data_IF_675415894627
#
_entry.id   IF_675415894627
#
_cell.length_a   1.000
_cell.length_b   1.000
_cell.length_c   1.000
_cell.angle_alpha   90.00
_cell.angle_beta   90.00
_cell.angle_gamma   90.00
#
_symmetry.space_group_name_H-M   'P 1'
#
loop_
_entity.id
_entity.type
_entity.pdbx_description
1 polymer ?
#
# COMPACT_ATOMS: atom_id res chain seq x y z
N UNK A 1 -15.83 -4.76 46.73
CA UNK A 1 -15.93 -3.23 47.05
C UNK A 1 -15.26 -2.17 46.10
N UNK A 2 -14.93 -3.12 44.72
CA UNK A 2 -14.67 -2.28 43.79
C UNK A 2 -15.48 -2.32 41.98
N UNK A 3 -16.17 -2.25 42.48
CA UNK A 3 -17.56 -2.36 41.21
C UNK A 3 -18.71 -1.17 41.42
N UNK A 4 -18.62 -0.06 41.86
CA UNK A 4 -19.43 0.73 42.46
C UNK A 4 -18.56 2.39 42.10
N UNK A 5 -17.77 2.63 41.55
CA UNK A 5 -17.07 3.73 41.01
C UNK A 5 -16.96 4.30 39.43
N UNK A 6 -17.72 3.34 38.46
CA UNK A 6 -17.45 3.50 37.25
C UNK A 6 -18.53 3.87 36.72
N UNK A 7 -19.65 3.81 37.21
CA UNK A 7 -20.69 4.38 37.27
C UNK A 7 -21.29 6.00 37.45
N UNK A 8 -20.75 6.76 37.62
CA UNK A 8 -21.24 8.15 37.08
C UNK A 8 -21.97 8.41 36.43
N UNK A 9 -23.63 8.55 36.57
CA UNK A 9 -24.46 9.39 35.65
C UNK A 9 -24.51 10.61 35.09
N UNK A 10 -23.29 11.38 35.77
CA UNK A 10 -23.29 12.68 35.61
C UNK A 10 -22.24 12.79 34.51
N UNK A 11 -21.59 11.95 33.67
CA UNK A 11 -20.28 12.22 32.78
C UNK A 11 -21.06 11.67 31.65
N UNK A 12 -22.04 11.37 31.34
CA UNK A 12 -23.00 11.03 30.08
C UNK A 12 -23.40 11.56 29.64
N UNK A 13 -24.04 12.88 30.25
CA UNK A 13 -24.51 13.95 29.47
C UNK A 13 -26.16 13.94 29.91
N UNK A 14 -26.97 12.87 30.43
CA UNK A 14 -27.86 12.81 30.57
C UNK A 14 -28.92 13.31 31.83
N UNK A 15 -28.18 13.64 32.08
CA UNK A 15 -28.91 15.05 33.55
C UNK A 15 -29.43 16.43 32.90
N UNK A 16 -29.05 16.57 31.53
CA UNK A 16 -29.17 17.83 30.58
C UNK A 16 -30.63 17.73 30.22
N UNK A 17 -31.10 16.40 29.88
CA UNK A 17 -32.59 16.22 29.58
C UNK A 17 -33.75 16.18 30.18
N UNK A 18 -33.67 15.77 31.33
CA UNK A 18 -34.56 15.66 32.32
C UNK A 18 -35.39 17.11 32.94
N UNK A 19 -34.45 18.05 32.90
CA UNK A 19 -34.68 19.63 33.08
C UNK A 19 -35.16 20.52 32.03
N UNK A 20 -35.25 20.17 31.00
CA UNK A 20 -35.82 20.54 30.01
C UNK A 20 -37.27 20.33 29.40
N UNK A 21 -37.81 19.44 30.16
CA UNK A 21 -38.81 19.12 29.58
C UNK A 21 -40.21 19.69 30.48
N UNK A 22 -39.95 20.29 31.08
CA UNK A 22 -40.98 21.22 31.86
C UNK A 22 -41.10 22.67 31.73
N UNK A 23 -41.18 23.50 30.51
CA UNK A 23 -41.96 24.36 30.15
C UNK A 23 -43.08 24.85 30.18
N UNK A 24 -44.06 25.13 30.73
CA UNK A 24 -45.33 25.42 30.33
C UNK A 24 -45.83 26.31 29.38
N UNK A 25 -44.88 27.06 29.26
CA UNK A 25 -45.19 28.09 28.16
C UNK A 25 -44.18 28.17 26.99
N UNK A 26 -44.06 26.90 26.37
CA UNK A 26 -43.26 26.75 25.09
C UNK A 26 -44.32 26.47 24.21
N UNK A 27 -44.25 27.81 22.90
CA UNK A 27 -45.43 27.92 21.80
C UNK A 27 -45.11 26.46 21.10
N UNK A 28 -46.52 25.99 20.99
CA UNK A 28 -46.79 24.26 20.28
C UNK A 28 -46.14 24.78 19.37
N UNK A 29 -45.00 24.57 18.62
CA UNK A 29 -44.59 24.21 17.28
C UNK A 29 -45.68 23.76 16.28
N UNK A 30 -46.08 24.18 15.31
CA UNK A 30 -47.05 23.00 14.73
C UNK A 30 -46.46 21.74 14.24
N UNK A 31 -47.45 20.38 14.14
CA UNK A 31 -46.99 19.48 13.99
C UNK A 31 -45.90 19.64 12.56
N UNK A 32 -46.08 20.54 11.29
CA UNK A 32 -45.27 21.11 10.61
C UNK A 32 -44.52 21.07 10.91
N UNK A 33 -43.95 22.21 11.73
CA UNK A 33 -42.79 22.04 11.95
C UNK A 33 -41.37 21.98 12.53
N UNK A 34 -42.29 20.61 13.59
CA UNK A 34 -41.51 19.86 13.84
C UNK A 34 -41.41 18.63 12.54
N UNK A 35 -42.15 18.34 11.83
CA UNK A 35 -41.99 17.88 11.05
C UNK A 35 -40.79 18.24 9.98
N UNK A 36 -40.53 19.29 9.69
CA UNK A 36 -39.93 19.83 8.74
C UNK A 36 -38.31 19.97 9.46
N UNK A 37 -38.29 20.38 10.95
CA UNK A 37 -37.06 20.49 11.53
C UNK A 37 -36.45 18.83 11.45
N UNK A 38 -37.08 18.33 11.79
CA UNK A 38 -36.81 16.53 11.50
C UNK A 38 -36.46 16.32 9.93
N UNK A 39 -37.25 16.50 8.58
CA UNK A 39 -36.48 16.42 8.04
C UNK A 39 -34.90 17.21 7.51
N UNK A 40 -35.08 18.85 7.80
CA UNK A 40 -33.75 19.23 7.70
C UNK A 40 -32.64 18.59 8.77
N UNK A 41 -32.92 17.98 9.61
CA UNK A 41 -31.89 16.98 10.40
C UNK A 41 -31.36 15.75 9.64
N UNK A 42 -32.35 15.07 9.43
CA UNK A 42 -31.89 13.55 8.68
C UNK A 42 -31.56 13.87 7.20
N UNK A 43 -31.51 15.17 6.68
CA UNK A 43 -30.51 15.82 5.40
C UNK A 43 -29.62 16.22 5.94
N UNK A 44 -29.31 16.63 7.22
CA UNK A 44 -27.98 16.78 7.26
C UNK A 44 -27.12 15.58 7.66
N UNK A 45 -27.69 15.20 8.72
CA UNK A 45 -26.93 13.56 8.98
C UNK A 45 -26.80 12.59 7.44
N UNK A 46 -27.72 12.83 6.81
CA UNK A 46 -27.18 12.06 5.20
C UNK A 46 -26.10 13.02 4.96
N UNK A 47 -26.14 14.13 4.74
CA UNK A 47 -24.84 15.10 3.75
C UNK A 47 -23.62 14.33 4.67
N UNK A 48 -23.82 14.48 6.26
CA UNK A 48 -22.64 14.22 7.43
C UNK A 48 -21.91 12.85 6.50
N UNK A 49 -23.30 11.54 6.75
CA UNK A 49 -22.99 10.17 6.33
C UNK A 49 -22.03 9.84 4.82
N UNK A 50 -22.39 10.70 3.82
CA UNK A 50 -22.36 10.84 2.67
C UNK A 50 -20.94 11.53 2.47
N UNK A 51 -20.15 12.54 3.02
CA UNK A 51 -18.88 13.18 3.19
C UNK A 51 -18.39 11.85 3.94
N UNK A 52 -18.35 11.49 5.16
CA UNK A 52 -17.32 10.48 5.40
C UNK A 52 -17.23 9.66 4.71
N UNK A 53 -18.17 8.89 4.09
CA UNK A 53 -18.19 7.67 3.13
C UNK A 53 -16.97 8.33 2.01
N UNK A 54 -17.58 9.13 1.20
CA UNK A 54 -16.43 9.85 0.23
C UNK A 54 -15.21 9.48 0.75
N UNK A 55 -14.92 10.86 1.97
CA UNK A 55 -13.30 11.03 2.68
C UNK A 55 -12.49 9.18 2.45
N UNK A 56 -13.37 8.28 3.29
CA UNK A 56 -12.74 6.84 3.12
C UNK A 56 -12.36 6.31 1.74
N UNK A 57 -13.34 6.23 1.15
CA UNK A 57 -13.26 6.53 -0.56
C UNK A 57 -12.05 6.62 -0.91
N UNK A 58 -11.33 8.30 -0.84
CA UNK A 58 -10.18 8.82 -1.12
C UNK A 58 -8.85 8.35 0.01
N UNK A 59 -9.08 8.01 1.21
CA UNK A 59 -8.36 7.45 2.02
C UNK A 59 -7.77 5.95 1.78
N UNK A 60 -8.84 5.17 1.08
CA UNK A 60 -8.73 3.63 0.42
C UNK A 60 -7.89 3.71 -0.46
N UNK A 61 -8.06 4.52 -1.47
CA UNK A 61 -7.80 4.90 -2.99
C UNK A 61 -6.63 5.26 -3.11
N UNK A 62 -5.50 6.16 -1.93
CA UNK A 62 -4.67 6.17 -1.33
C UNK A 62 -3.62 5.57 -1.10
N UNK A 63 -4.32 5.05 0.17
CA UNK A 63 -3.48 3.68 0.39
C UNK A 63 -3.42 2.21 -0.51
N UNK A 64 -4.56 1.88 -1.15
CA UNK A 64 -4.50 1.10 -2.22
C UNK A 64 -3.44 1.22 -3.33
N UNK A 65 -3.65 2.90 -3.81
CA UNK A 65 -2.65 3.34 -4.58
C UNK A 65 -1.22 2.52 -4.34
N UNK A 66 -1.05 2.67 -2.86
CA UNK A 66 0.53 2.91 -2.75
C UNK A 66 0.90 1.16 -2.30
N UNK A 67 -0.53 0.25 -1.88
CA UNK A 67 -0.06 -1.59 -2.27
C UNK A 67 -0.09 -1.87 -3.89
N UNK A 68 -0.46 -1.45 -4.48
CA UNK A 68 -0.72 -1.50 -6.06
C UNK A 68 1.16 -1.44 -6.85
N UNK A 69 1.59 -0.22 -6.13
CA UNK A 69 2.62 -0.42 -6.27
C UNK A 69 3.36 -1.21 -6.01
N UNK A 70 3.32 -1.66 -5.01
CA UNK A 70 3.96 -2.89 -4.59
C UNK A 70 4.04 -4.21 -5.39
N UNK A 71 2.43 -4.36 -5.61
CA UNK A 71 2.05 -5.40 -6.00
C UNK A 71 2.21 -5.82 -7.62
N UNK A 72 2.57 -4.38 -8.08
CA UNK A 72 3.08 -4.71 -9.49
C UNK A 72 4.42 -5.18 -9.18
N UNK A 73 5.39 -4.55 -8.36
CA UNK A 73 6.65 -4.97 -8.50
C UNK A 73 6.76 -6.89 -8.15
N UNK A 74 5.84 -7.01 -7.23
CA UNK A 74 5.56 -8.80 -6.76
C UNK A 74 5.32 -9.38 -8.47
N UNK A 75 4.31 -9.17 -9.06
CA UNK A 75 3.55 -9.57 -10.19
C UNK A 75 4.56 -9.86 -11.50
N UNK A 76 5.64 -8.51 -11.62
CA UNK A 76 6.67 -8.60 -12.60
C UNK A 76 7.87 -9.77 -12.12
N UNK A 77 8.54 -9.72 -10.87
CA UNK A 77 9.26 -10.64 -10.21
C UNK A 77 8.43 -12.12 -9.91
N UNK A 78 7.43 -12.22 -9.78
CA UNK A 78 6.65 -14.02 -9.93
C UNK A 78 6.85 -14.44 -11.44
N UNK A 79 6.64 -13.52 -12.04
CA UNK A 79 5.46 -13.66 -13.65
C UNK A 79 7.13 -14.34 -13.84
N UNK A 80 8.33 -13.99 -13.64
CA UNK A 80 10.14 -14.04 -14.49
C UNK A 80 10.25 -15.07 -13.90
N UNK A 81 10.38 -15.46 -12.31
CA UNK A 81 10.69 -16.50 -11.60
C UNK A 81 10.06 -17.53 -11.47
N UNK A 82 8.61 -17.28 -11.35
CA UNK A 82 7.75 -18.32 -10.98
C UNK A 82 7.61 -18.57 -9.50
N UNK A 83 8.17 -18.01 -8.38
CA UNK A 83 8.02 -18.27 -7.13
C UNK A 83 8.00 -16.70 -6.51
N UNK A 84 7.29 -16.64 -5.33
CA UNK A 84 7.18 -15.78 -4.37
C UNK A 84 7.99 -14.93 -3.74
N UNK A 85 8.27 -13.91 -3.92
CA UNK A 85 9.65 -13.51 -3.39
C UNK A 85 9.12 -12.68 -1.92
N UNK A 86 9.17 -12.92 -0.77
CA UNK A 86 9.07 -12.28 0.36
C UNK A 86 9.69 -11.29 0.66
N UNK A 87 10.72 -11.12 0.50
CA UNK A 87 11.82 -10.22 1.03
C UNK A 87 11.52 -8.68 -0.41
N UNK A 88 10.09 -8.80 -0.80
CA UNK A 88 10.21 -7.63 -1.40
C UNK A 88 9.51 -6.34 -0.89
N UNK A 89 8.65 -7.27 -0.11
CA UNK A 89 8.06 -6.46 1.59
C UNK A 89 9.12 -5.42 2.10
N UNK A 90 10.42 -6.12 2.21
CA UNK A 90 11.90 -4.98 3.11
C UNK A 90 12.34 -4.45 1.68
N UNK A 91 12.09 -4.58 0.82
CA UNK A 91 12.89 -3.65 -0.21
C UNK A 91 12.16 -2.33 -0.27
N UNK A 92 10.76 -2.81 -0.26
CA UNK A 92 9.58 -1.31 -0.14
C UNK A 92 10.06 -0.56 1.08
N UNK A 93 10.55 -1.26 2.67
CA UNK A 93 10.69 -0.80 3.76
C UNK A 93 12.42 0.05 4.02
N UNK A 94 12.79 -0.92 3.04
CA UNK A 94 14.17 -0.43 2.89
C UNK A 94 14.37 1.34 1.96
N UNK A 95 13.66 0.95 0.84
CA UNK A 95 13.17 1.97 0.17
C UNK A 95 12.86 3.86 1.11
N UNK A 96 12.14 3.36 2.16
CA UNK A 96 11.22 4.50 2.73
C UNK A 96 12.51 4.88 3.84
N UNK A 97 13.32 3.66 4.50
CA UNK A 97 14.36 4.26 5.06
C UNK A 97 15.66 5.02 4.38
N UNK A 98 15.96 4.80 3.53
CA UNK A 98 16.67 5.44 2.83
C UNK A 98 16.42 6.77 2.15
N UNK A 99 14.64 6.98 2.32
CA UNK A 99 14.06 8.14 1.49
C UNK A 99 14.11 8.78 2.31
N UNK A 100 14.43 8.20 3.72
CA UNK A 100 14.52 9.35 5.25
C UNK A 100 15.83 9.58 5.50
N UNK A 101 16.45 8.58 5.38
CA UNK A 101 17.69 9.25 5.72
C UNK A 101 18.30 10.30 4.67
N UNK A 102 18.24 10.34 3.26
CA UNK A 102 18.18 11.25 2.46
C UNK A 102 17.61 12.75 2.95
N UNK A 103 16.00 12.26 3.41
CA UNK A 103 15.62 13.73 3.88
C UNK A 103 16.64 14.58 5.00
N UNK A 104 16.95 13.50 5.83
CA UNK A 104 17.73 13.87 7.60
C UNK A 104 18.96 14.80 7.12
N UNK A 105 19.49 14.08 5.84
CA UNK A 105 20.71 14.86 5.58
C UNK A 105 20.89 15.90 4.84
N UNK A 106 19.35 16.19 3.19
CA UNK A 106 19.46 16.98 2.89
C UNK A 106 18.74 18.52 3.70
N UNK A 107 17.91 17.93 4.78
CA UNK A 107 17.40 18.95 5.47
C UNK A 107 18.42 19.98 6.52
N UNK A 108 19.02 18.93 7.03
CA UNK A 108 20.53 19.24 7.53
C UNK A 108 21.57 20.21 7.55
N UNK A 109 21.89 20.10 5.86
CA UNK A 109 22.69 20.33 5.35
C UNK A 109 21.90 22.22 3.84
N UNK A 110 20.90 21.57 3.72
CA UNK A 110 19.94 22.66 2.81
C UNK A 110 19.14 23.11 3.56
N UNK A 111 18.75 24.09 3.87
CA UNK A 111 17.65 25.12 4.63
C UNK A 111 16.58 25.53 2.99
N UNK A 112 15.57 25.48 3.37
CA UNK A 112 14.82 25.76 2.74
C UNK A 112 14.24 25.46 0.95
N UNK A 113 15.18 24.01 0.86
CA UNK A 113 14.69 23.30 -0.54
C UNK A 113 13.36 23.36 -0.21
N UNK A 114 12.89 23.79 -1.91
CA UNK A 114 11.36 23.09 -2.67
C UNK A 114 11.06 21.76 -2.20
N UNK A 115 9.91 22.01 -2.08
CA UNK A 115 9.67 20.39 -1.21
C UNK A 115 9.51 19.38 -2.82
N UNK A 116 9.27 19.84 -3.82
CA UNK A 116 9.25 18.62 -5.05
C UNK A 116 10.84 18.50 -5.17
N UNK A 117 11.83 19.14 -5.05
CA UNK A 117 12.93 19.19 -5.72
C UNK A 117 13.80 17.86 -4.32
N UNK A 118 12.89 18.05 -3.13
CA UNK A 118 13.47 17.06 -2.11
C UNK A 118 12.67 16.15 -2.10
N UNK A 119 11.64 16.31 -2.70
CA UNK A 119 10.64 14.95 -2.52
C UNK A 119 11.65 13.93 -4.05
N UNK A 120 11.99 14.77 -5.07
CA UNK A 120 12.78 14.00 -6.09
C UNK A 120 13.97 13.16 -5.92
N UNK A 121 14.71 14.04 -5.22
CA UNK A 121 16.08 13.37 -4.65
C UNK A 121 15.79 11.94 -3.82
N UNK A 122 14.84 12.43 -2.45
CA UNK A 122 14.46 11.10 -1.88
C UNK A 122 13.99 9.95 -2.90
N UNK A 123 13.01 9.73 -3.73
CA UNK A 123 12.79 9.08 -4.32
C UNK A 123 13.84 8.27 -4.98
N UNK A 124 14.88 9.30 -6.10
CA UNK A 124 15.52 8.54 -6.86
C UNK A 124 16.62 7.90 -5.57
N UNK A 125 17.11 8.39 -4.27
CA UNK A 125 17.76 8.06 -4.04
C UNK A 125 17.39 6.11 -3.00
N UNK A 126 15.89 6.78 -2.86
CA UNK A 126 14.92 4.81 -2.21
C UNK A 126 15.73 4.03 -3.66
N UNK A 127 14.91 4.57 -5.08
CA UNK A 127 14.99 4.13 -5.87
C UNK A 127 16.87 3.05 -6.67
N UNK A 128 17.62 3.90 -5.95
CA UNK A 128 18.98 3.27 -6.69
C UNK A 128 19.15 2.45 -5.14
N UNK A 129 19.38 2.65 -4.27
CA UNK A 129 19.23 1.62 -2.86
C UNK A 129 18.63 0.53 -2.74
N UNK A 130 16.97 0.85 -2.93
CA UNK A 130 16.72 -0.50 -3.48
C UNK A 130 16.64 -1.45 -4.26
N UNK A 131 17.39 -0.80 -5.18
CA UNK A 131 17.57 -1.41 -7.21
C UNK A 131 18.91 -2.08 -6.69
N UNK A 132 19.54 -1.75 -6.06
CA UNK A 132 20.99 -1.93 -5.19
C UNK A 132 21.17 -3.83 -4.57
N UNK A 133 20.30 -3.12 -3.79
CA UNK A 133 19.99 -4.08 -2.51
C UNK A 133 19.30 -5.36 -3.66
N UNK A 134 18.20 -5.23 -4.23
CA UNK A 134 17.35 -6.29 -4.81
C UNK A 134 18.68 -6.96 -5.93
N UNK A 135 18.77 -6.47 -6.38
CA UNK A 135 20.22 -6.80 -7.54
C UNK A 135 20.74 -7.90 -6.92
N UNK A 136 21.65 -7.19 -5.47
CA UNK A 136 22.40 -8.23 -4.92
C UNK A 136 21.98 -9.59 -4.39
N UNK A 137 20.73 -9.28 -3.54
CA UNK A 137 19.73 -10.25 -3.32
C UNK A 137 19.53 -11.28 -4.23
N UNK A 138 19.46 -10.55 -5.91
CA UNK A 138 18.89 -11.71 -6.77
C UNK A 138 20.19 -12.16 -6.92
N UNK A 139 21.85 -11.71 -7.26
CA UNK A 139 22.62 -12.58 -7.75
C UNK A 139 23.47 -13.25 -6.79
N UNK A 140 23.16 -13.50 -5.32
CA UNK A 140 23.96 -14.25 -4.23
C UNK A 140 22.75 -14.99 -3.96
N UNK A 141 21.30 -14.55 -3.70
CA UNK A 141 20.56 -15.73 -3.13
C UNK A 141 19.60 -16.63 -4.30
N UNK A 142 19.20 -16.01 -4.71
CA UNK A 142 18.38 -16.27 -5.78
C UNK A 142 19.23 -17.32 -7.21
N UNK A 143 19.68 -16.42 -7.59
CA UNK A 143 20.44 -17.06 -8.92
C UNK A 143 21.24 -18.37 -8.63
N UNK A 144 22.06 -18.56 -7.38
CA UNK A 144 22.49 -20.25 -7.45
C UNK A 144 21.85 -21.23 -6.85
N UNK A 145 20.36 -20.47 -6.70
CA UNK A 145 19.22 -21.34 -6.27
C UNK A 145 18.11 -22.18 -7.58
N UNK A 146 18.61 -20.73 -8.71
CA UNK A 146 17.70 -21.07 -10.07
C UNK A 146 17.86 -22.91 -10.48
N UNK A 147 16.79 -23.58 -10.04
CA UNK A 147 17.17 -25.40 -10.80
C UNK A 147 17.32 -26.03 -9.46
N UNK A 148 17.33 -25.27 -8.28
CA UNK A 148 16.79 -26.39 -7.02
C UNK A 148 15.41 -26.80 -6.84
N UNK A 149 15.04 -27.57 -6.01
CA UNK A 149 13.95 -27.77 -5.40
C UNK A 149 13.26 -26.55 -5.24
N UNK A 150 11.29 -26.56 -5.35
CA UNK A 150 10.66 -25.43 -5.08
C UNK A 150 10.83 -24.67 -4.14
N UNK A 151 11.07 -25.19 -2.56
CA UNK A 151 11.09 -24.89 -1.68
C UNK A 151 12.61 -23.96 -1.39
N UNK A 152 13.37 -23.85 -1.74
CA UNK A 152 14.90 -23.76 -1.81
C UNK A 152 14.74 -22.32 -1.65
N UNK A 153 14.68 -21.83 -3.14
CA UNK A 153 14.15 -20.43 -3.45
C UNK A 153 13.08 -19.68 -1.94
N UNK A 154 12.06 -19.95 -1.66
CA UNK A 154 10.96 -19.58 -0.93
C UNK A 154 11.81 -19.22 1.13
N UNK A 155 12.65 -20.17 1.16
CA UNK A 155 13.31 -20.68 2.57
C UNK A 155 14.13 -18.64 2.25
N UNK A 156 15.11 -18.96 1.55
CA UNK A 156 15.75 -18.01 1.11
C UNK A 156 15.06 -16.55 0.99
N UNK A 157 13.62 -16.54 0.36
CA UNK A 157 12.95 -15.65 0.22
C UNK A 157 12.93 -14.77 1.58
N UNK A 158 12.40 -15.50 2.85
CA UNK A 158 12.16 -16.16 4.16
C UNK A 158 13.25 -15.58 5.02
N UNK A 159 14.54 -16.16 4.94
CA UNK A 159 15.36 -15.55 5.64
C UNK A 159 15.97 -14.48 5.05
N UNK A 160 16.17 -13.84 4.08
CA UNK A 160 16.41 -12.90 3.35
C UNK A 160 15.72 -11.35 3.89
N UNK A 161 14.18 -11.66 4.10
CA UNK A 161 13.28 -10.85 4.81
C UNK A 161 13.94 -10.55 6.14
N UNK A 162 13.58 -11.51 6.90
CA UNK A 162 14.14 -11.68 8.04
C UNK A 162 15.57 -10.94 8.46
N UNK A 163 16.58 -11.00 7.55
CA UNK A 163 17.60 -10.66 7.49
C UNK A 163 17.88 -8.82 7.38
N UNK A 164 17.28 -8.45 5.98
CA UNK A 164 16.56 -7.31 6.03
C UNK A 164 16.18 -6.44 7.02
N UNK A 165 15.21 -6.62 7.70
CA UNK A 165 14.29 -6.59 8.94
C UNK A 165 15.38 -6.82 9.86
N UNK A 166 16.20 -7.14 10.45
CA UNK A 166 16.94 -7.12 11.18
C UNK A 166 18.58 -5.96 11.02
N UNK A 167 18.96 -5.79 9.62
CA UNK A 167 20.02 -5.22 9.28
C UNK A 167 19.28 -3.61 9.32
N UNK A 168 18.41 -3.26 9.35
CA UNK A 168 17.61 -1.97 9.76
C UNK A 168 17.45 -1.68 10.52
N UNK A 169 17.04 -2.77 11.77
CA UNK A 169 16.94 -2.49 13.39
C UNK A 169 18.61 -2.52 13.75
N UNK A 170 19.42 -3.10 13.38
CA UNK A 170 20.83 -3.03 13.96
C UNK A 170 21.45 -1.27 13.73
N UNK A 171 21.38 -1.34 12.39
CA UNK A 171 21.53 0.20 11.53
C UNK A 171 21.20 1.19 12.43
N UNK A 172 19.55 1.40 11.95
CA UNK A 172 18.80 2.37 12.29
C UNK A 172 18.35 2.72 13.76
N UNK A 173 18.35 1.64 14.31
CA UNK A 173 17.87 0.93 15.71
C UNK A 173 16.22 0.84 15.81
N UNK A 174 15.81 0.37 17.20
CA UNK A 174 14.54 -0.35 17.12
C UNK A 174 13.69 0.58 17.11
N UNK A 175 13.60 2.04 17.36
CA UNK A 175 12.58 2.98 17.87
C UNK A 175 12.04 3.66 16.51
N UNK A 176 10.62 4.02 16.29
CA UNK A 176 9.93 4.28 15.16
C UNK A 176 10.72 5.42 14.88
N UNK A 177 11.15 6.33 13.68
CA UNK A 177 11.37 7.33 13.31
C UNK A 177 10.62 7.86 12.31
N UNK A 178 9.94 9.07 13.39
CA UNK A 178 8.81 10.16 12.78
C UNK A 178 9.77 10.64 11.73
N UNK A 179 8.60 11.62 10.98
CA UNK A 179 9.12 12.60 9.91
C UNK A 179 8.04 13.84 9.68
N UNK A 180 8.78 15.08 10.10
CA UNK A 180 7.94 16.28 10.12
C UNK A 180 6.50 16.07 8.42
N UNK A 181 5.71 16.74 8.38
CA UNK A 181 4.94 16.54 7.43
C UNK A 181 5.82 17.62 6.42
N UNK A 182 6.33 16.54 5.40
CA UNK A 182 6.63 17.32 4.23
C UNK A 182 5.63 17.99 3.39
N UNK A 183 4.34 17.62 3.40
CA UNK A 183 3.02 18.79 2.48
C UNK A 183 2.23 18.71 3.48
N UNK A 184 1.97 19.97 4.54
CA UNK A 184 0.66 19.95 4.78
C UNK A 184 -0.44 20.96 4.58
N UNK A 185 -0.20 21.21 3.35
CA UNK A 185 -1.77 21.69 2.23
C UNK A 185 -2.98 20.34 2.49
N UNK A 186 -4.23 21.09 2.59
CA UNK A 186 -5.38 20.68 2.89
C UNK A 186 -6.04 20.78 2.15
N UNK A 187 -7.07 20.58 0.91
CA UNK A 187 -8.35 21.17 -0.09
C UNK A 187 -9.70 21.11 0.28
N UNK A 188 -10.50 21.67 1.04
CA UNK A 188 -11.98 21.25 1.37
C UNK A 188 -12.82 21.42 0.48
N UNK A 189 -13.06 20.50 -0.36
CA UNK A 189 -13.96 20.37 -1.60
C UNK A 189 -15.39 19.57 -0.84
N UNK A 190 -16.48 20.20 -0.98
CA UNK A 190 -17.91 20.20 -0.36
C UNK A 190 -17.58 19.09 0.77
N UNK A 191 -17.14 19.63 2.02
CA UNK A 191 -17.08 18.86 2.90
C UNK A 191 -16.18 18.13 3.04
N UNK A 192 -15.63 17.18 1.92
CA UNK A 192 -13.97 16.38 1.93
C UNK A 192 -12.97 16.80 1.97
N UNK A 193 -12.28 16.28 2.41
CA UNK A 193 -10.74 16.96 3.02
C UNK A 193 -9.79 16.32 2.18
N UNK A 194 -9.30 16.71 0.83
CA UNK A 194 -8.14 16.05 0.02
C UNK A 194 -6.89 17.05 0.37
N UNK A 195 -5.72 16.21 0.95
CA UNK A 195 -3.95 16.38 1.29
C UNK A 195 -3.76 16.89 -0.12
N UNK A 196 -2.60 17.41 -0.59
CA UNK A 196 -1.73 17.63 -1.53
C UNK A 196 -0.96 16.10 -1.43
N UNK A 197 -1.06 15.36 -0.31
CA UNK A 197 0.01 14.43 -0.45
C UNK A 197 -0.72 12.98 -1.02
N UNK A 198 -2.16 13.37 -0.58
CA UNK A 198 -2.78 12.35 -1.33
C UNK A 198 -2.63 12.23 -3.15
N UNK A 199 -3.34 13.70 -3.45
CA UNK A 199 -3.23 13.79 -5.22
C UNK A 199 -1.60 13.30 -5.39
N UNK A 200 -0.79 13.75 -4.68
CA UNK A 200 0.48 13.72 -5.20
C UNK A 200 0.74 11.77 -5.25
N UNK A 201 0.37 11.09 -4.08
CA UNK A 201 0.57 9.61 -4.21
C UNK A 201 0.02 9.01 -5.58
N UNK A 202 -1.73 9.36 -5.64
CA UNK A 202 -2.40 8.88 -7.02
C UNK A 202 -2.09 9.39 -8.25
N UNK A 203 -1.68 10.47 -8.51
CA UNK A 203 -0.79 10.66 -9.67
C UNK A 203 0.40 10.22 -10.03
N UNK A 204 1.22 10.27 -9.01
CA UNK A 204 2.40 9.52 -8.96
C UNK A 204 2.32 8.05 -9.35
N UNK A 205 1.24 7.19 -8.83
CA UNK A 205 1.11 5.76 -9.04
C UNK A 205 0.61 6.08 -10.20
N UNK A 206 -0.35 6.63 -10.93
CA UNK A 206 -0.88 6.18 -12.16
C UNK A 206 0.39 6.82 -13.22
N UNK A 207 1.42 7.61 -12.83
CA UNK A 207 2.20 7.78 -14.29
C UNK A 207 3.31 6.58 -13.86
N UNK A 208 3.32 6.18 -12.96
CA UNK A 208 4.21 4.85 -13.17
C UNK A 208 3.54 3.92 -13.58
N UNK A 209 2.42 3.63 -13.06
CA UNK A 209 1.26 2.34 -13.85
C UNK A 209 1.96 2.42 -15.00
N UNK A 210 1.63 4.04 -15.90
CA UNK A 210 1.59 3.86 -17.27
C UNK A 210 3.02 3.57 -18.12
N UNK A 211 3.73 4.44 -17.70
CA UNK A 211 5.10 4.33 -18.06
C UNK A 211 5.87 2.63 -17.53
N UNK A 212 5.35 1.65 -16.89
CA UNK A 212 5.84 0.64 -16.26
C UNK A 212 4.93 -0.66 -17.70
N UNK A 213 3.93 -0.03 -17.84
CA UNK A 213 2.76 -0.48 -18.55
C UNK A 213 3.59 -0.48 -20.24
N UNK A 214 3.78 0.65 -20.42
CA UNK A 214 4.60 1.29 -21.59
C UNK A 214 5.84 0.10 -21.85
N UNK A 215 6.66 0.10 -20.58
CA UNK A 215 7.76 -0.11 -20.79
C UNK A 215 7.45 -1.85 -21.07
N UNK A 216 6.56 -2.60 -20.04
CA UNK A 216 6.66 -4.01 -20.52
C UNK A 216 5.81 -4.55 -21.93
N UNK A 217 5.17 -3.63 -22.32
CA UNK A 217 4.19 -4.09 -23.17
C UNK A 217 5.01 -3.60 -24.34
N UNK A 218 5.59 -2.21 -24.81
CA UNK A 218 5.97 -1.76 -26.17
C UNK A 218 7.59 -1.55 -26.21
N UNK A 219 8.72 -1.73 -25.64
CA UNK A 219 10.11 -2.24 -25.47
C UNK A 219 10.11 -3.62 -25.42
N UNK A 220 11.63 -3.71 -26.41
CA UNK A 220 12.67 -4.99 -26.47
C UNK A 220 12.40 -5.51 -24.94
N UNK A 221 13.00 -5.22 -24.09
CA UNK A 221 12.91 -5.60 -22.56
C UNK A 221 11.69 -6.02 -22.25
N UNK A 222 10.62 -5.53 -22.42
CA UNK A 222 9.10 -6.07 -22.11
C UNK A 222 8.57 -7.39 -22.72
N UNK A 223 9.34 -7.44 -24.30
CA UNK A 223 9.40 -8.74 -25.18
C UNK A 223 10.62 -9.89 -24.59
N UNK A 224 11.43 -9.76 -24.32
CA UNK A 224 12.71 -10.37 -23.56
C UNK A 224 12.24 -11.20 -22.25
N UNK A 225 11.14 -10.28 -21.48
CA UNK A 225 10.56 -10.54 -20.32
C UNK A 225 9.53 -11.39 -20.29
N UNK A 226 8.87 -11.29 -21.28
CA UNK A 226 7.34 -12.46 -21.40
C UNK A 226 8.33 -13.67 -21.89
N UNK A 227 9.31 -13.51 -23.27
CA UNK A 227 9.30 -14.42 -23.46
C UNK A 227 10.35 -15.50 -22.18
N UNK A 228 10.79 -15.10 -21.57
CA UNK A 228 11.42 -15.71 -20.27
C UNK A 228 10.47 -15.93 -19.68
N UNK A 229 9.24 -15.71 -19.27
CA UNK A 229 8.31 -15.95 -18.56
C UNK A 229 7.81 -17.18 -19.27
N UNK A 230 7.39 -16.86 -20.49
CA UNK A 230 7.09 -18.74 -21.17
C UNK A 230 8.19 -19.47 -21.17
N UNK A 231 9.04 -19.49 -21.54
CA UNK A 231 10.24 -20.46 -21.38
C UNK A 231 11.41 -19.68 -21.38
N UNK A 232 12.05 -20.33 -20.40
CA UNK A 232 13.48 -19.96 -20.52
C UNK A 232 14.49 -20.39 -21.62
N UNK A 233 14.73 -21.86 -21.76
CA UNK A 233 15.32 -22.67 -22.09
C UNK A 233 15.19 -22.20 -24.06
N UNK A 234 13.91 -22.16 -24.29
CA UNK A 234 13.41 -21.63 -25.55
C UNK A 234 13.92 -20.06 -25.90
N UNK A 235 14.04 -19.41 -24.56
CA UNK A 235 14.43 -17.85 -24.90
C UNK A 235 15.98 -17.67 -24.76
N UNK A 236 16.27 -18.84 -24.25
CA UNK A 236 18.14 -18.74 -23.92
C UNK A 236 18.46 -19.01 -25.88
N UNK A 237 17.64 -19.80 -26.34
CA UNK A 237 18.00 -20.87 -27.83
C UNK A 237 17.50 -19.47 -28.91
N UNK A 238 16.39 -18.61 -28.71
CA UNK A 238 16.64 -17.63 -29.39
C UNK A 238 17.39 -16.10 -29.40
N UNK A 239 18.31 -16.24 -28.23
CA UNK A 239 19.31 -15.50 -27.96
C UNK A 239 19.29 -14.44 -26.73
N UNK A 240 18.16 -14.41 -26.53
CA UNK A 240 17.89 -13.92 -24.83
C UNK A 240 18.63 -14.28 -23.99
N UNK A 241 19.55 -12.92 -23.63
CA UNK A 241 20.04 -13.23 -22.61
C UNK A 241 19.28 -13.00 -20.66
N UNK A 242 19.02 -14.01 -20.55
CA UNK A 242 17.64 -14.82 -19.81
C UNK A 242 18.10 -14.31 -18.21
N UNK A 243 19.39 -14.27 -17.71
CA UNK A 243 20.04 -13.77 -16.64
C UNK A 243 20.29 -11.76 -16.10
N UNK A 244 20.32 -11.48 -17.46
CA UNK A 244 20.39 -9.73 -17.32
C UNK A 244 18.81 -10.08 -17.32
N UNK A 245 18.01 -10.19 -18.36
CA UNK A 245 16.14 -9.66 -18.26
C UNK A 245 15.85 -9.84 -16.92
N UNK A 246 16.46 -11.38 -16.38
CA UNK A 246 15.63 -11.59 -14.95
C UNK A 246 16.10 -10.25 -13.52
N UNK A 247 17.64 -10.23 -13.75
CA UNK A 247 17.97 -8.91 -12.67
C UNK A 247 17.41 -7.40 -13.19
N UNK A 248 17.62 -7.31 -14.06
CA UNK A 248 16.85 -6.55 -14.89
C UNK A 248 15.10 -6.19 -14.06
N UNK A 249 14.31 -6.81 -14.46
CA UNK A 249 13.27 -7.77 -13.75
C UNK A 249 13.50 -7.10 -12.30
N UNK A 250 14.39 -7.50 -11.15
CA UNK A 250 14.12 -7.59 -10.15
C UNK A 250 14.38 -6.26 -9.82
N UNK A 251 15.60 -5.28 -10.89
CA UNK A 251 15.84 -4.14 -10.36
C UNK A 251 14.72 -3.06 -10.46
N UNK A 252 14.13 -3.18 -11.49
CA UNK A 252 12.84 -2.55 -11.66
C UNK A 252 11.27 -2.76 -10.53
N UNK A 253 11.57 -3.84 -10.66
CA UNK A 253 10.23 -4.28 -9.55
C UNK A 253 10.59 -3.61 -8.23
N UNK A 254 12.09 -3.28 -7.83
CA UNK A 254 12.33 -2.71 -6.43
C UNK A 254 12.38 -1.32 -6.59
N UNK A 255 12.78 -0.72 -7.85
CA UNK A 255 12.43 0.79 -8.55
C UNK A 255 10.99 1.44 -7.76
N UNK A 256 9.99 0.75 -8.17
CA UNK A 256 8.28 0.35 -7.55
C UNK A 256 8.53 0.72 -6.40
N UNK A 257 8.68 -0.54 -5.40
CA UNK A 257 8.90 -0.27 -4.02
C UNK A 257 9.20 0.22 -3.73
N UNK A 258 10.51 0.89 -3.88
CA UNK A 258 11.02 2.06 -2.91
C UNK A 258 10.34 3.34 -3.30
N UNK A 259 9.68 3.63 -4.33
CA UNK A 259 8.51 4.69 -4.45
C UNK A 259 7.80 4.82 -3.27
N UNK A 260 7.13 3.52 -3.78
CA UNK A 260 5.63 2.96 -2.47
C UNK A 260 6.22 3.25 -1.34
N UNK A 261 7.35 2.69 -0.93
CA UNK A 261 8.28 3.41 0.47
C UNK A 261 8.27 4.61 0.83
N UNK A 262 8.66 5.40 0.03
CA UNK A 262 8.83 6.61 0.09
C UNK A 262 7.29 7.24 0.47
N UNK A 263 6.20 6.80 -0.61
CA UNK A 263 5.14 7.06 -0.66
C UNK A 263 4.56 7.03 1.11
N UNK A 264 4.65 5.95 1.72
CA UNK A 264 4.05 5.27 2.64
C UNK A 264 4.87 6.06 3.78
N UNK A 265 6.14 6.05 3.68
CA UNK A 265 6.74 7.20 4.42
C UNK A 265 6.22 8.46 4.66
N UNK A 266 5.98 9.22 3.59
CA UNK A 266 4.90 10.25 3.54
C UNK A 266 3.49 10.55 4.39
N UNK A 267 3.19 9.67 3.72
CA UNK A 267 1.44 9.59 4.13
C UNK A 267 1.83 9.03 5.58
N UNK A 268 2.07 8.21 6.25
CA UNK A 268 1.85 7.78 7.45
C UNK A 268 2.95 8.78 8.15
N UNK A 269 3.83 9.56 8.08
CA UNK A 269 4.72 9.95 8.74
C UNK A 269 5.36 9.57 9.91
N UNK A 270 6.32 8.45 9.36
CA UNK A 270 7.11 7.20 10.69
C UNK A 270 7.39 6.60 9.68
N UNK A 271 8.85 5.87 10.16
CA UNK A 271 9.27 4.69 9.57
C UNK A 271 9.32 3.69 10.60
N UNK A 272 9.02 2.65 10.37
CA UNK A 272 9.41 1.33 11.38
C UNK A 272 10.14 0.16 10.49
N UNK A 273 11.19 -0.03 11.52
CA UNK A 273 11.93 -1.72 10.39
C UNK A 273 11.11 -2.81 10.48
N UNK A 274 9.22 -2.73 10.85
CA UNK A 274 8.79 -3.66 10.57
C UNK A 274 8.13 -3.68 9.70
N UNK A 275 7.89 -2.41 8.87
CA UNK A 275 7.03 -2.03 7.94
C UNK A 275 6.93 -2.93 6.61
N UNK A 276 8.26 -3.93 6.56
CA UNK A 276 8.26 -4.28 5.29
C UNK A 276 7.37 -5.74 5.34
N UNK A 277 7.08 -6.10 6.72
CA UNK A 277 6.17 -7.32 6.73
C UNK A 277 4.86 -7.16 6.27
N UNK A 278 3.95 -6.48 7.25
CA UNK A 278 2.42 -6.46 6.78
C UNK A 278 2.11 -5.69 5.46
N UNK A 279 2.62 -4.58 4.83
CA UNK A 279 2.52 -3.97 3.57
C UNK A 279 2.47 -4.85 2.70
N UNK A 280 3.99 -5.64 3.27
CA UNK A 280 4.45 -6.76 1.79
C UNK A 280 3.55 -7.63 1.64
N UNK A 281 2.81 -8.38 2.65
CA UNK A 281 2.28 -9.52 2.43
C UNK A 281 0.61 -8.83 2.31
N UNK A 282 0.35 -7.88 2.39
CA UNK A 282 -1.00 -7.37 1.59
C UNK A 282 -0.65 -7.09 0.01
N UNK A 283 0.18 -6.53 0.20
CA UNK A 283 0.49 -6.38 -1.29
C UNK A 283 0.63 -7.42 -2.32
N UNK A 284 1.41 -8.25 -1.63
CA UNK A 284 1.44 -9.79 -2.41
C UNK A 284 -0.12 -10.37 -2.53
N UNK A 285 -0.81 -10.52 -1.50
CA UNK A 285 -2.00 -10.14 -1.98
C UNK A 285 -2.75 -9.64 -2.26
N UNK A 286 -2.99 -8.44 -2.51
CA UNK A 286 -3.28 -7.82 -3.65
C UNK A 286 -2.79 -8.19 -5.33
N UNK A 287 -1.47 -8.47 -5.53
CA UNK A 287 -0.96 -9.15 -6.59
C UNK A 287 -2.18 -10.66 -7.01
N UNK A 288 -2.36 -11.24 -6.04
CA UNK A 288 -2.72 -12.49 -5.76
C UNK A 288 -4.21 -12.31 -6.29
N UNK A 289 -5.03 -11.33 -5.53
CA UNK A 289 -6.22 -10.85 -5.89
C UNK A 289 -6.67 -10.49 -7.19
N UNK A 290 -5.18 -9.52 -7.70
CA UNK A 290 -5.39 -8.56 -8.66
C UNK A 290 -5.34 -9.78 -10.12
N UNK A 291 -4.52 -11.50 -9.93
CA UNK A 291 -4.25 -12.16 -11.37
C UNK A 291 -2.65 -12.08 -11.02
N UNK A 292 -1.46 -12.62 -10.75
CA UNK A 292 -0.67 -12.68 -10.65
C UNK A 292 -0.02 -12.91 -12.42
N UNK A 293 0.84 -12.20 -13.07
CA UNK A 293 1.07 -11.66 -14.07
C UNK A 293 0.54 -10.95 -15.03
N UNK A 294 -0.48 -10.07 -13.96
CA UNK A 294 -0.93 -8.85 -14.55
C UNK A 294 -0.78 -7.80 -14.22
N UNK A 295 0.37 -6.42 -14.86
CA UNK A 295 0.15 -5.45 -14.24
C UNK A 295 -1.39 -4.68 -14.07
N UNK A 296 -2.14 -4.51 -14.85
CA UNK A 296 -3.73 -4.06 -14.55
C UNK A 296 -3.82 -4.64 -13.29
N UNK A 297 -4.30 -5.85 -13.31
CA UNK A 297 -4.49 -6.78 -12.22
C UNK A 297 -3.92 -6.65 -11.03
N UNK A 298 -2.70 -6.50 -11.01
CA UNK A 298 -2.22 -6.37 -9.37
C UNK A 298 -2.36 -4.60 -9.05
N UNK A 299 -2.62 -3.98 -9.40
CA UNK A 299 -3.11 -2.41 -8.84
C UNK A 299 -4.57 -2.40 -9.12
N UNK A 300 -5.04 -2.98 -9.88
CA UNK A 300 -6.67 -3.22 -9.54
C UNK A 300 -6.65 -4.04 -8.11
N UNK A 301 -5.98 -4.82 -7.74
CA UNK A 301 -5.94 -6.03 -6.53
C UNK A 301 -5.38 -4.69 -5.18
N UNK A 302 -4.76 -3.82 -5.89
CA UNK A 302 -3.99 -3.14 -4.46
C UNK A 302 -5.02 -2.05 -4.63
N UNK A 303 -5.87 -1.49 -5.29
CA UNK A 303 -7.23 -0.16 -4.92
C UNK A 303 -7.96 -1.36 -4.08
N UNK A 304 -8.20 -2.27 -4.59
CA UNK A 304 -9.36 -2.99 -3.50
C UNK A 304 -9.15 -3.62 -2.55
N UNK A 305 -7.96 -4.22 -1.93
CA UNK A 305 -7.13 -3.64 -0.52
C UNK A 305 -7.09 -2.35 0.00
N UNK A 306 -6.63 -1.77 -0.24
CA UNK A 306 -6.85 -0.54 0.36
C UNK A 306 -8.22 0.19 0.42
N UNK A 307 -8.99 -0.06 -0.52
CA UNK A 307 -10.72 0.34 0.06
C UNK A 307 -10.93 -0.77 1.06
N UNK A 308 -10.38 -1.51 1.16
CA UNK A 308 -11.38 -2.69 1.83
C UNK A 308 -10.94 -2.53 3.27
N UNK A 309 -9.42 -1.87 3.41
CA UNK A 309 -8.68 -1.49 4.58
C UNK A 309 -9.55 -0.07 5.16
N UNK A 310 -9.53 0.79 4.02
CA UNK A 310 -10.33 1.92 4.91
C UNK A 310 -11.26 1.77 4.89
N UNK A 311 -12.32 1.87 4.16
CA UNK A 311 -13.75 0.68 4.75
C UNK A 311 -13.69 0.51 5.83
N UNK A 312 -13.26 -0.95 6.24
CA UNK A 312 -13.02 -1.62 7.48
C UNK A 312 -12.70 -0.58 8.45
N UNK A 313 -11.68 0.24 8.46
CA UNK A 313 -10.90 0.82 9.30
C UNK A 313 -12.41 2.12 9.75
N UNK A 314 -13.37 2.72 9.21
CA UNK A 314 -13.96 3.28 8.98
C UNK A 314 -15.61 3.09 10.00
N UNK A 315 -15.70 1.58 9.88
CA UNK A 315 -16.89 1.44 10.25
C UNK A 315 -17.23 0.12 10.78
N UNK A 316 -16.10 -0.44 11.24
CA UNK A 316 -15.77 -1.46 11.86
C UNK A 316 -14.35 -1.49 12.53
N UNK A 317 -14.21 -2.12 13.47
CA UNK A 317 -12.58 -2.45 14.70
C UNK A 317 -11.38 -2.45 14.06
N UNK A 318 -10.63 -1.24 14.30
CA UNK A 318 -9.39 -0.92 13.65
C UNK A 318 -8.45 -2.17 13.38
N UNK A 319 -8.43 -2.81 14.55
CA UNK A 319 -7.86 -4.18 15.24
C UNK A 319 -8.05 -5.34 14.37
N UNK A 320 -8.88 -5.80 13.53
CA UNK A 320 -9.74 -6.83 12.51
C UNK A 320 -9.42 -6.41 11.11
N UNK A 321 -9.03 -4.96 11.07
CA UNK A 321 -8.95 -4.39 9.42
C UNK A 321 -7.89 -5.74 8.18
N UNK A 322 -6.92 -6.29 8.85
CA UNK A 322 -5.80 -7.07 8.32
C UNK A 322 -6.83 -8.59 8.41
N UNK A 323 -7.26 -8.76 9.16
CA UNK A 323 -8.43 -10.19 9.18
C UNK A 323 -9.45 -9.80 8.30
N UNK A 324 -10.05 -8.59 7.99
CA UNK A 324 -11.25 -8.27 6.54
C UNK A 324 -10.28 -8.94 5.46
N UNK A 325 -8.81 -8.19 4.84
CA UNK A 325 -8.01 -8.30 3.81
C UNK A 325 -8.18 -9.66 3.38
N UNK A 326 -7.27 -10.33 4.67
CA UNK A 326 -7.24 -11.85 4.43
C UNK A 326 -8.02 -12.51 3.84
N UNK A 327 -9.07 -12.54 4.96
CA UNK A 327 -10.24 -13.51 4.38
C UNK A 327 -11.13 -12.96 3.35
N UNK A 328 -11.15 -11.84 2.73
CA UNK A 328 -11.70 -11.43 1.14
C UNK A 328 -10.22 -12.11 0.06
N UNK A 329 -9.26 -12.48 0.70
CA UNK A 329 -8.07 -13.37 -0.06
C UNK A 329 -8.67 -14.20 -0.22
N UNK A 330 -8.87 -15.37 1.08
CA UNK A 330 -9.20 -16.40 0.85
C UNK A 330 -10.52 -17.02 0.21
N UNK A 331 -11.40 -16.03 0.60
CA UNK A 331 -12.51 -16.53 -0.16
C UNK A 331 -12.63 -15.95 -1.65
N UNK A 332 -11.57 -15.08 -2.30
CA UNK A 332 -11.61 -14.81 -3.32
C UNK A 332 -10.91 -16.03 -4.30
N UNK A 333 -10.19 -16.61 -3.57
CA UNK A 333 -9.20 -17.73 -3.90
C UNK A 333 -9.79 -19.19 -4.13
N UNK A 334 -10.88 -19.35 -3.23
CA UNK A 334 -11.48 -20.18 -3.07
C UNK A 334 -12.57 -20.34 -4.58
N UNK A 335 -13.16 -19.23 -4.77
CA UNK A 335 -13.89 -19.31 -5.64
C UNK A 335 -13.21 -18.80 -7.30
N UNK A 336 -11.88 -17.85 -7.09
CA UNK A 336 -11.84 -17.34 -8.35
C UNK A 336 -10.10 -17.64 -8.28
N UNK A 337 -9.40 -18.79 -8.65
CA UNK A 337 -8.22 -19.46 -8.15
C UNK A 337 -6.72 -18.36 -9.39
N UNK A 338 -7.25 -17.95 -9.70
CA UNK A 338 -6.53 -16.86 -11.16
C UNK A 338 -6.61 -15.66 -10.85
N UNK A 339 -7.48 -14.91 -9.95
CA UNK A 339 -7.59 -14.24 -9.70
C UNK A 339 -8.54 -13.28 -10.55
N UNK A 340 -8.86 -11.66 -10.65
CA UNK A 340 -9.75 -11.03 -11.35
C UNK A 340 -9.53 -10.75 -12.47
N UNK A 341 -8.10 -10.37 -13.16
CA UNK A 341 -8.05 -10.18 -14.39
C UNK A 341 -6.58 -11.48 -14.69
N UNK A 342 -6.72 -12.16 -14.22
CA UNK A 342 -5.37 -13.56 -14.54
C UNK A 342 -5.68 -14.18 -15.13
N UNK A 343 -4.72 -14.65 -16.00
CA UNK A 343 -4.71 -15.34 -17.18
C UNK A 343 -4.74 -17.39 -16.08
N UNK A 344 -5.34 -18.23 -16.82
CA UNK A 344 -6.05 -19.58 -16.36
C UNK A 344 -4.49 -20.14 -17.14
N UNK A 345 -3.92 -20.49 -15.56
CA UNK A 345 -2.84 -21.79 -16.17
C UNK A 345 -2.84 -22.57 -17.01
N UNK A 346 -2.34 -22.83 -18.18
CA UNK A 346 -2.68 -23.76 -19.19
C UNK A 346 -1.51 -25.13 -18.46
N UNK A 347 -2.15 -25.68 -18.00
CA UNK A 347 -1.03 -27.27 -17.39
C UNK A 347 -0.21 -28.11 -18.78
N UNK A 348 0.90 -27.27 -18.97
CA UNK A 348 1.49 -28.41 -20.10
C UNK A 348 1.95 -29.34 -19.49
N UNK A 349 0.90 -30.48 -19.92
CA UNK A 349 1.45 -31.59 -20.08
C UNK A 349 2.36 -32.03 -21.01
#
# INVERSE_FOLDING_TARGET
MLLKEIVDPELLGFSFVSKALWNPHRPTSSKNEQKNKRCDRLDRIRGIEMEYFVQQLVNGLTLGSIYGLIAIGYTMVYGIIGMINFAHGDIFMLGGFAALIVFLILTSVFVGLPVVILLLIMMAAAMLTASLWNWTIEKVAYRPLRGSFRLAPLITAIGMSITLSNFIQVTQGPRNKPIPPLVSSVYNIYGISISLKQIIIVVLTVSLLTIFWYIVNKTSLGRAQRATEQDRKMAALLGIDVDRTISITFVMGAGLAAVAGTMYLMYYGVAVFTDGFIPGVKAFTAAVLGGIGSLPGAMLGGLLIGLIEGLWSAYFTIDYKDVATFSILAIVLIFKPSGILGRPEVEKV
#
